data_IF_350727557649
#
_entry.id   IF_350727557649
#
_cell.length_a   1.000
_cell.length_b   1.000
_cell.length_c   1.000
_cell.angle_alpha   90.00
_cell.angle_beta   90.00
_cell.angle_gamma   90.00
#
_symmetry.space_group_name_H-M   'P 1'
#
loop_
_entity.id
_entity.type
_entity.pdbx_description
1 polymer ?
#
# COMPACT_ATOMS: atom_id res chain seq x y z
N UNK A 1 0.04 11.48 8.72
CA UNK A 1 1.04 12.36 7.70
C UNK A 1 2.59 12.86 8.36
N UNK A 2 3.25 11.96 8.47
CA UNK A 2 4.57 12.61 8.88
C UNK A 2 5.44 12.82 8.27
N UNK A 3 5.67 13.90 8.07
CA UNK A 3 7.11 14.46 6.88
C UNK A 3 7.73 13.73 6.35
N UNK A 4 7.82 12.65 7.07
CA UNK A 4 8.67 11.47 6.19
C UNK A 4 8.23 10.56 5.21
N UNK A 5 6.90 10.41 5.24
CA UNK A 5 6.24 9.77 4.16
C UNK A 5 6.33 10.89 2.59
N UNK A 6 6.21 12.27 3.17
CA UNK A 6 6.32 13.02 2.01
C UNK A 6 7.62 12.97 1.71
N UNK A 7 8.39 13.23 2.32
CA UNK A 7 10.00 13.23 1.88
C UNK A 7 10.55 11.95 1.23
N UNK A 8 9.96 10.97 1.90
CA UNK A 8 10.07 9.37 0.90
C UNK A 8 9.59 9.43 -0.91
N UNK A 9 8.04 9.79 -0.81
CA UNK A 9 7.32 9.73 -1.82
C UNK A 9 8.22 10.84 -2.95
N UNK A 10 8.89 12.12 -2.44
CA UNK A 10 9.52 12.72 -3.01
C UNK A 10 10.91 12.19 -3.66
N UNK A 11 11.58 11.56 -2.97
CA UNK A 11 12.69 10.30 -3.36
C UNK A 11 12.76 9.74 -4.16
N UNK A 12 11.30 8.74 -3.90
CA UNK A 12 10.85 7.75 -4.81
C UNK A 12 10.26 8.02 -6.40
N UNK A 13 10.12 9.44 -6.53
CA UNK A 13 9.56 10.06 -7.49
C UNK A 13 11.13 10.41 -8.86
N UNK A 14 11.98 11.18 -7.82
CA UNK A 14 13.37 11.41 -7.97
C UNK A 14 14.17 10.28 -8.48
N UNK A 15 14.38 9.32 -8.35
CA UNK A 15 14.78 7.72 -8.63
C UNK A 15 14.27 7.52 -9.96
N UNK A 16 12.99 7.31 -9.53
CA UNK A 16 11.71 6.85 -11.07
C UNK A 16 12.19 7.89 -11.86
N UNK A 17 12.46 8.68 -11.76
CA UNK A 17 12.82 10.11 -12.92
C UNK A 17 14.21 10.07 -13.85
N UNK A 18 15.00 9.67 -12.88
CA UNK A 18 16.48 9.60 -13.00
C UNK A 18 16.78 8.12 -13.74
N UNK A 19 15.23 6.84 -13.84
CA UNK A 19 16.16 5.57 -14.13
C UNK A 19 16.18 4.93 -12.73
N UNK A 20 16.72 5.29 -12.35
CA UNK A 20 17.52 4.51 -10.98
C UNK A 20 16.27 3.60 -10.12
N UNK A 21 15.49 3.29 -10.32
CA UNK A 21 14.23 2.88 -9.31
C UNK A 21 14.47 1.37 -9.41
N UNK A 22 14.11 0.26 -8.90
CA UNK A 22 14.28 -1.05 -8.63
C UNK A 22 13.53 -1.36 -8.02
N UNK A 23 12.27 -2.52 -8.37
CA UNK A 23 11.31 -2.99 -8.03
C UNK A 23 12.15 -4.72 -6.69
N UNK A 24 12.15 -4.65 -5.98
CA UNK A 24 12.18 -5.31 -4.99
C UNK A 24 11.07 -6.66 -4.94
N UNK A 25 11.35 -7.73 -6.17
CA UNK A 25 10.37 -8.44 -6.34
C UNK A 25 10.42 -9.28 -5.63
N UNK A 26 9.29 -10.24 -4.82
CA UNK A 26 9.45 -11.70 -3.67
C UNK A 26 8.26 -12.24 -4.21
N UNK A 27 7.93 -13.34 -3.25
CA UNK A 27 6.65 -13.90 -2.97
C UNK A 27 5.84 -13.03 -1.42
N UNK A 28 4.75 -12.61 -1.89
CA UNK A 28 4.20 -11.55 -1.34
C UNK A 28 2.83 -12.59 -0.90
N UNK A 29 2.60 -12.32 0.28
CA UNK A 29 1.10 -13.58 0.56
C UNK A 29 0.20 -11.66 1.21
N UNK A 30 -0.80 -12.40 -0.02
CA UNK A 30 -2.35 -11.17 -0.01
C UNK A 30 -2.73 -10.47 1.37
N UNK A 31 -2.90 -11.54 2.25
CA UNK A 31 -3.80 -11.29 3.78
C UNK A 31 -3.46 -10.26 4.47
N UNK A 32 -2.05 -10.67 4.68
CA UNK A 32 -0.86 -9.88 5.24
C UNK A 32 -1.03 -8.64 5.16
N UNK A 33 -0.55 -8.55 4.09
CA UNK A 33 -0.57 -7.46 2.73
C UNK A 33 -1.80 -6.37 3.14
N UNK A 34 -2.99 -6.59 2.58
CA UNK A 34 -4.53 -6.42 2.92
C UNK A 34 -4.31 -6.06 4.15
N UNK A 35 -4.36 -6.87 5.67
CA UNK A 35 -4.73 -6.16 7.02
C UNK A 35 -3.33 -5.54 7.39
N UNK A 36 -2.44 -5.24 6.77
CA UNK A 36 -1.43 -4.14 7.11
C UNK A 36 -1.99 -2.72 6.06
N UNK A 37 -2.88 -2.68 5.46
CA UNK A 37 -3.25 -1.88 4.81
C UNK A 37 -4.21 -1.49 5.83
N UNK A 38 -5.29 -2.29 5.82
CA UNK A 38 -6.42 -1.94 6.31
C UNK A 38 -6.05 -0.96 7.87
N UNK A 39 -5.19 -1.64 8.69
CA UNK A 39 -4.75 -1.01 10.11
C UNK A 39 -4.00 0.12 9.75
N UNK A 40 -3.78 0.69 8.85
CA UNK A 40 -3.15 2.00 8.49
C UNK A 40 -4.07 2.80 8.21
N UNK A 41 -5.06 2.61 7.43
CA UNK A 41 -6.76 3.35 7.51
C UNK A 41 -7.74 3.10 7.65
N UNK A 42 -7.50 2.45 9.17
CA UNK A 42 -8.72 2.46 10.17
C UNK A 42 -9.14 3.68 10.67
N UNK A 43 -7.75 4.24 11.53
CA UNK A 43 -7.65 5.20 11.90
C UNK A 43 -8.52 6.39 11.69
N UNK A 44 -7.96 6.92 10.27
CA UNK A 44 -8.92 7.98 9.61
C UNK A 44 -10.19 7.25 8.88
N UNK A 45 -10.78 6.19 8.75
CA UNK A 45 -11.50 5.95 8.29
C UNK A 45 -12.82 5.65 9.53
N UNK A 46 -12.46 5.76 10.85
CA UNK A 46 -12.97 6.03 11.99
C UNK A 46 -13.18 7.47 12.38
N UNK A 47 -12.21 8.25 12.04
CA UNK A 47 -12.35 9.63 12.32
C UNK A 47 -13.58 10.44 11.32
N UNK A 48 -13.88 9.28 10.21
CA UNK A 48 -15.00 9.79 8.96
C UNK A 48 -16.11 9.23 9.66
N UNK A 49 -15.62 8.30 10.35
CA UNK A 49 -16.94 7.45 10.81
C UNK A 49 -17.57 6.57 9.24
N UNK A 50 -16.67 6.30 8.74
CA UNK A 50 -16.99 5.26 7.99
C UNK A 50 -16.47 3.97 8.31
N UNK A 51 -17.44 2.94 7.66
CA UNK A 51 -17.14 1.37 7.89
C UNK A 51 -15.93 1.16 6.89
N UNK A 52 -15.01 0.11 7.25
CA UNK A 52 -13.90 -0.59 6.11
C UNK A 52 -14.39 -1.97 6.25
N UNK A 53 -14.25 -2.25 4.40
CA UNK A 53 -14.47 -4.28 4.68
C UNK A 53 -14.13 -3.95 3.40
N UNK A 54 -12.65 -5.82 3.74
CA UNK A 54 -12.47 -6.26 3.02
C UNK A 54 -12.99 -7.77 2.35
N UNK A 55 -12.59 -7.57 0.57
CA UNK A 55 -13.72 -9.05 0.45
C UNK A 55 -12.36 -9.22 -0.53
N UNK A 56 -12.02 -11.01 -0.31
CA UNK A 56 -11.39 -11.19 -1.57
C UNK A 56 -11.77 -12.58 -2.15
N UNK A 57 -12.38 -12.25 -3.93
CA UNK A 57 -12.46 -13.61 -4.06
C UNK A 57 -12.17 -14.87 -4.45
N UNK A 58 -12.53 -16.20 -4.27
CA UNK A 58 -12.45 -17.22 -4.01
C UNK A 58 -10.71 -17.59 -5.33
N UNK A 59 -10.77 -16.87 -6.30
CA UNK A 59 -10.33 -16.97 -7.90
C UNK A 59 -9.28 -16.50 -7.60
N UNK A 60 -8.86 -15.34 -6.38
CA UNK A 60 -7.83 -14.56 -6.35
C UNK A 60 -6.65 -15.40 -5.69
N UNK A 61 -5.08 -15.51 -5.86
CA UNK A 61 -4.12 -16.25 -5.27
C UNK A 61 -3.90 -15.14 -4.38
N UNK A 62 -3.84 -16.46 -3.09
CA UNK A 62 -3.11 -16.02 -1.90
C UNK A 62 -1.62 -15.39 -1.78
N UNK A 63 -0.97 -15.57 -2.96
CA UNK A 63 0.42 -15.31 -2.85
C UNK A 63 1.06 -14.82 -4.32
N UNK A 64 1.41 -13.61 -4.81
CA UNK A 64 2.05 -12.89 -5.78
C UNK A 64 3.52 -12.63 -5.77
N UNK A 65 4.11 -12.41 -7.08
CA UNK A 65 5.41 -12.35 -7.07
C UNK A 65 5.35 -11.09 -7.50
N UNK A 66 5.44 -10.41 -6.61
CA UNK A 66 5.36 -8.61 -6.65
C UNK A 66 6.45 -7.49 -5.40
N UNK A 67 6.21 -6.77 -5.57
CA UNK A 67 7.11 -5.79 -4.69
C UNK A 67 6.35 -5.14 -3.54
N UNK A 68 5.77 -5.75 -2.24
CA UNK A 68 5.09 -6.11 -1.26
C UNK A 68 4.84 -4.54 -0.59
N UNK A 69 6.00 -4.06 -0.66
CA UNK A 69 6.22 -2.62 0.03
C UNK A 69 5.40 -1.25 -0.99
N UNK A 70 5.74 -1.80 -1.95
CA UNK A 70 5.44 -0.75 -2.99
C UNK A 70 4.12 -0.81 -3.52
N UNK A 71 3.32 -2.29 -3.29
CA UNK A 71 1.65 -2.41 -3.52
C UNK A 71 1.27 -2.01 -2.71
N UNK A 72 2.05 -2.45 -1.23
CA UNK A 72 0.88 -1.85 0.14
C UNK A 72 0.50 0.25 -0.15
N UNK A 73 1.69 0.60 -0.52
CA UNK A 73 1.85 2.05 -0.79
C UNK A 73 0.93 2.78 -1.79
N UNK A 74 0.66 1.65 -2.54
CA UNK A 74 -0.79 1.81 -3.80
C UNK A 74 -1.80 1.93 -2.88
N UNK A 75 -2.16 0.72 -2.57
CA UNK A 75 -3.39 0.53 -1.61
C UNK A 75 -3.49 1.72 -0.50
N UNK A 76 -2.55 2.03 0.19
CA UNK A 76 -2.86 2.85 0.96
C UNK A 76 -3.21 4.34 0.31
N UNK A 77 -2.58 4.81 -0.48
CA UNK A 77 -2.64 6.14 -1.17
C UNK A 77 -4.37 6.06 -1.99
N UNK A 78 -4.50 4.93 -2.39
CA UNK A 78 -5.74 4.72 -3.41
C UNK A 78 -7.36 4.53 -2.05
N UNK A 79 -6.95 4.29 -0.68
CA UNK A 79 -8.01 3.94 0.40
C UNK A 79 -7.80 5.48 1.56
N UNK A 80 -6.69 5.74 1.18
CA UNK A 80 -6.40 6.91 1.95
C UNK A 80 -7.10 8.24 1.06
N UNK A 81 -7.77 8.29 0.33
CA UNK A 81 -8.43 9.58 -0.39
C UNK A 81 -8.66 10.63 0.82
N UNK A 82 -8.00 11.56 0.20
CA UNK A 82 -7.90 13.04 1.33
C UNK A 82 -8.99 13.35 1.10
#
# INVERSE_FOLDING_TARGET
MSLLTIINNLLDFSRIESGHFTLHMEETALLPLLDQTMQTIQGPAQSKKLSLRTFVGQHVPLYFHTDGIRLRQILVNLLGTQ
#
